data_IF_503433484127
#
_entry.id   IF_503433484127
#
_cell.length_a   1.000
_cell.length_b   1.000
_cell.length_c   1.000
_cell.angle_alpha   90.00
_cell.angle_beta   90.00
_cell.angle_gamma   90.00
#
_symmetry.space_group_name_H-M   'P 1'
#
loop_
_entity.id
_entity.type
_entity.pdbx_description
1 polymer ?
#
# COMPACT_ATOMS: atom_id res chain seq x y z
N UNK A 1 -61.95 -18.96 -21.77
CA UNK A 1 -61.10 -20.07 -21.55
C UNK A 1 -60.06 -20.19 -22.82
N UNK A 2 -58.75 -19.81 -21.90
CA UNK A 2 -57.58 -19.95 -22.76
C UNK A 2 -56.59 -21.26 -22.83
N UNK A 3 -56.59 -21.45 -24.10
CA UNK A 3 -56.16 -22.78 -24.54
C UNK A 3 -55.10 -22.70 -24.27
N UNK A 4 -53.92 -23.08 -23.51
CA UNK A 4 -52.36 -22.96 -23.41
C UNK A 4 -51.87 -24.41 -24.54
N UNK A 5 -50.95 -23.88 -25.08
CA UNK A 5 -50.27 -24.59 -26.39
C UNK A 5 -49.44 -24.85 -26.07
N UNK A 6 -49.55 -26.53 -25.72
CA UNK A 6 -47.92 -27.21 -24.88
C UNK A 6 -46.92 -27.26 -26.05
N UNK A 7 -45.90 -25.98 -25.33
CA UNK A 7 -44.60 -25.85 -25.87
C UNK A 7 -43.88 -27.07 -25.88
N UNK A 8 -43.24 -27.94 -27.50
CA UNK A 8 -42.66 -29.31 -27.14
C UNK A 8 -41.38 -28.42 -26.08
N UNK A 9 -41.11 -29.94 -25.92
CA UNK A 9 -39.94 -30.02 -24.72
C UNK A 9 -38.52 -29.62 -25.37
N UNK A 10 -38.60 -29.94 -26.57
CA UNK A 10 -37.09 -29.44 -27.27
C UNK A 10 -37.06 -27.71 -27.33
N UNK A 11 -38.32 -27.33 -27.99
CA UNK A 11 -38.30 -25.87 -27.92
C UNK A 11 -38.10 -25.23 -26.53
N UNK A 12 -38.50 -25.66 -25.35
CA UNK A 12 -38.28 -25.15 -23.88
C UNK A 12 -37.01 -25.06 -23.73
N UNK A 13 -35.78 -26.18 -23.79
CA UNK A 13 -34.70 -26.69 -23.85
C UNK A 13 -33.98 -25.61 -24.79
N UNK A 14 -34.13 -25.39 -25.71
CA UNK A 14 -33.47 -24.56 -26.80
C UNK A 14 -33.68 -23.11 -26.22
N UNK A 15 -34.52 -22.75 -25.68
CA UNK A 15 -34.60 -21.45 -25.31
C UNK A 15 -33.78 -21.31 -23.58
N UNK A 16 -34.34 -22.27 -22.78
CA UNK A 16 -33.03 -22.49 -21.83
C UNK A 16 -31.63 -22.20 -21.80
N UNK A 17 -31.01 -22.92 -23.10
CA UNK A 17 -29.88 -22.90 -23.60
C UNK A 17 -29.25 -21.44 -24.13
N UNK A 18 -30.43 -20.60 -24.95
CA UNK A 18 -30.29 -19.27 -25.06
C UNK A 18 -30.06 -18.17 -23.99
N UNK A 19 -30.73 -18.49 -23.22
CA UNK A 19 -31.03 -17.80 -22.00
C UNK A 19 -29.91 -17.52 -21.54
N UNK A 20 -29.43 -19.31 -20.98
CA UNK A 20 -27.89 -19.69 -20.14
C UNK A 20 -26.89 -18.69 -20.53
N UNK A 21 -26.84 -18.65 -22.44
CA UNK A 21 -25.66 -17.91 -23.08
C UNK A 21 -25.75 -16.70 -22.98
N UNK A 22 -26.70 -16.26 -23.61
CA UNK A 22 -27.18 -14.33 -23.00
C UNK A 22 -26.45 -14.13 -21.56
N UNK A 23 -26.80 -14.44 -20.17
CA UNK A 23 -26.65 -15.03 -18.86
C UNK A 23 -25.01 -14.72 -19.21
N UNK A 24 -24.55 -15.65 -19.48
CA UNK A 24 -22.77 -15.66 -19.58
C UNK A 24 -21.95 -14.39 -19.91
N UNK A 25 -22.59 -14.27 -21.28
CA UNK A 25 -22.16 -12.82 -22.24
C UNK A 25 -22.44 -11.39 -21.43
N UNK A 26 -23.38 -11.49 -20.38
CA UNK A 26 -23.99 -10.36 -19.80
C UNK A 26 -23.16 -10.33 -18.41
N UNK A 27 -22.46 -11.12 -17.96
CA UNK A 27 -21.67 -11.45 -16.42
C UNK A 27 -20.30 -11.02 -17.41
N UNK A 28 -19.49 -11.46 -18.16
CA UNK A 28 -18.29 -11.38 -18.47
C UNK A 28 -18.13 -9.83 -19.34
N UNK A 29 -19.46 -9.43 -19.80
CA UNK A 29 -19.58 -7.83 -20.22
C UNK A 29 -19.65 -6.88 -18.79
N UNK A 30 -20.31 -7.13 -17.67
CA UNK A 30 -19.72 -6.42 -16.50
C UNK A 30 -18.50 -6.42 -15.72
N UNK A 31 -17.86 -8.23 -15.53
CA UNK A 31 -16.49 -8.08 -15.40
C UNK A 31 -15.74 -7.18 -16.28
N UNK A 32 -15.53 -7.46 -17.23
CA UNK A 32 -15.18 -6.42 -18.05
C UNK A 32 -15.04 -5.41 -18.06
N UNK A 33 -16.32 -4.81 -17.71
CA UNK A 33 -16.77 -2.98 -18.00
C UNK A 33 -15.40 -2.70 -16.46
N UNK A 34 -15.64 -3.53 -15.63
CA UNK A 34 -15.48 -3.25 -13.90
C UNK A 34 -14.00 -3.46 -14.24
N UNK A 35 -13.22 -3.99 -14.52
CA UNK A 35 -11.91 -4.34 -14.91
C UNK A 35 -11.28 -2.51 -15.92
N UNK A 36 -11.79 -2.27 -16.78
CA UNK A 36 -11.55 -1.67 -17.51
C UNK A 36 -11.96 -0.09 -16.80
N UNK A 37 -12.64 0.29 -15.72
CA UNK A 37 -12.50 1.33 -15.06
C UNK A 37 -11.53 1.37 -14.13
N UNK A 38 -11.17 0.35 -13.39
CA UNK A 38 -10.13 0.20 -12.82
C UNK A 38 -8.74 0.81 -13.10
N UNK A 39 -8.63 -0.10 -14.21
CA UNK A 39 -7.24 0.21 -15.04
C UNK A 39 -6.74 1.70 -15.69
N UNK A 40 -8.30 2.37 -15.66
CA UNK A 40 -8.15 4.15 -16.23
C UNK A 40 -7.54 4.66 -15.12
N UNK A 41 -8.45 4.20 -14.06
CA UNK A 41 -8.35 4.82 -12.82
C UNK A 41 -6.91 5.03 -11.69
N UNK A 42 -6.20 3.94 -12.06
CA UNK A 42 -5.12 3.05 -11.91
C UNK A 42 -4.23 3.72 -12.90
N UNK A 43 -4.33 3.88 -13.80
CA UNK A 43 -3.49 4.77 -14.74
C UNK A 43 -3.37 5.99 -14.30
N UNK A 44 -4.80 7.16 -13.77
CA UNK A 44 -4.57 8.31 -13.99
C UNK A 44 -3.80 8.55 -12.35
N UNK A 45 -4.18 7.83 -11.34
CA UNK A 45 -3.00 7.40 -10.02
C UNK A 45 -1.69 7.90 -10.27
N UNK A 46 -1.15 6.68 -11.27
CA UNK A 46 0.34 5.74 -11.23
C UNK A 46 0.57 7.30 -12.60
N UNK A 47 -0.04 8.00 -13.50
CA UNK A 47 0.43 9.13 -13.83
C UNK A 47 1.03 10.35 -13.42
N UNK A 48 -0.17 10.50 -11.94
CA UNK A 48 0.11 11.40 -10.38
C UNK A 48 1.26 11.06 -9.92
N UNK A 49 1.44 9.95 -9.79
CA UNK A 49 2.78 9.68 -8.99
C UNK A 49 3.98 9.53 -9.72
N UNK A 50 3.97 9.00 -10.94
CA UNK A 50 4.92 8.61 -11.81
C UNK A 50 5.98 10.16 -12.30
N UNK A 51 5.04 11.09 -12.76
CA UNK A 51 5.42 12.74 -13.90
C UNK A 51 5.97 13.27 -12.60
N UNK A 52 6.29 13.01 -11.41
CA UNK A 52 6.75 14.11 -10.67
C UNK A 52 8.08 13.41 -9.63
N UNK A 53 8.15 11.77 -10.07
CA UNK A 53 9.16 10.76 -9.78
C UNK A 53 10.63 11.20 -10.12
N UNK A 54 11.80 12.20 -9.60
CA UNK A 54 12.85 12.41 -9.27
C UNK A 54 13.46 11.43 -8.79
N UNK A 55 14.76 10.93 -9.04
CA UNK A 55 15.76 10.42 -7.78
C UNK A 55 15.70 10.97 -7.05
N UNK A 56 15.36 10.36 -6.21
CA UNK A 56 15.47 11.16 -4.30
C UNK A 56 16.83 10.99 -3.72
N UNK A 57 17.91 10.74 -5.01
CA UNK A 57 19.43 11.03 -4.70
C UNK A 57 19.75 12.38 -5.34
N UNK A 58 18.55 13.06 -5.82
CA UNK A 58 18.96 14.06 -5.70
C UNK A 58 17.97 15.15 -5.21
N UNK A 59 18.11 14.31 -3.73
CA UNK A 59 17.55 15.62 -2.40
C UNK A 59 18.86 17.20 -2.37
N UNK A 60 18.31 18.11 -2.69
CA UNK A 60 19.10 19.08 -2.27
C UNK A 60 19.13 18.99 -0.66
N UNK A 61 19.93 18.44 -0.43
CA UNK A 61 20.52 18.62 1.10
C UNK A 61 20.71 19.61 1.91
N UNK A 62 20.08 20.72 1.45
CA UNK A 62 19.37 22.16 2.10
C UNK A 62 18.47 21.48 2.36
N UNK A 63 17.37 21.26 2.09
CA UNK A 63 16.08 20.89 2.09
C UNK A 63 15.77 20.32 3.58
N UNK A 64 16.29 19.12 4.13
CA UNK A 64 16.49 18.77 5.51
C UNK A 64 17.04 19.06 6.21
N UNK A 65 18.02 20.39 6.40
CA UNK A 65 18.83 20.75 7.24
C UNK A 65 18.01 20.90 8.57
N UNK A 66 16.94 21.38 9.25
CA UNK A 66 16.30 21.33 10.00
C UNK A 66 15.80 19.96 10.85
N UNK A 67 15.83 18.82 9.66
CA UNK A 67 15.18 17.67 10.32
C UNK A 67 15.88 17.34 11.47
N UNK A 68 15.06 16.38 12.24
CA UNK A 68 15.41 15.67 13.52
C UNK A 68 15.83 13.93 12.73
N UNK A 69 16.34 14.01 13.63
CA UNK A 69 17.09 11.99 13.89
C UNK A 69 16.00 10.97 14.57
N UNK A 70 15.37 10.18 14.20
CA UNK A 70 14.96 8.72 15.08
C UNK A 70 16.20 7.65 14.59
N UNK A 71 16.55 7.45 15.93
CA UNK A 71 17.25 6.05 16.07
C UNK A 71 16.63 4.89 16.87
N UNK A 72 15.85 4.18 16.08
CA UNK A 72 15.98 2.91 16.93
C UNK A 72 17.05 2.45 18.29
N UNK A 73 16.13 2.07 18.63
CA UNK A 73 16.48 1.57 20.39
C UNK A 73 17.86 0.76 20.07
N UNK A 74 17.74 0.12 19.33
CA UNK A 74 19.28 -1.30 19.21
C UNK A 74 20.07 -0.30 18.04
N UNK A 75 20.11 0.71 17.42
CA UNK A 75 20.45 1.55 16.69
C UNK A 75 20.50 0.46 15.21
N UNK A 76 19.63 -0.24 14.82
CA UNK A 76 19.49 -0.74 13.39
C UNK A 76 19.41 -0.29 12.43
N UNK A 77 18.66 0.82 12.40
CA UNK A 77 18.23 1.72 11.10
C UNK A 77 18.05 3.34 12.21
N UNK A 78 18.16 4.11 11.27
CA UNK A 78 17.45 5.36 11.72
C UNK A 78 16.88 6.33 10.36
N UNK A 79 16.34 7.13 10.56
CA UNK A 79 15.35 8.09 10.14
C UNK A 79 15.10 9.25 10.48
N UNK A 80 15.52 10.23 9.44
CA UNK A 80 14.93 11.91 9.57
C UNK A 80 13.73 12.07 8.69
N UNK A 81 13.19 13.35 10.24
CA UNK A 81 12.04 13.25 9.82
C UNK A 81 11.55 15.21 10.05
N UNK A 82 10.51 15.83 9.72
CA UNK A 82 10.64 16.97 9.98
C UNK A 82 10.37 17.47 12.00
N UNK A 83 10.61 18.97 12.26
CA UNK A 83 10.58 19.12 13.82
C UNK A 83 9.31 19.35 14.15
N UNK A 84 8.10 19.32 13.83
CA UNK A 84 6.70 19.22 13.80
C UNK A 84 5.79 18.11 13.73
N UNK A 85 6.83 16.86 13.29
CA UNK A 85 6.26 15.56 13.61
C UNK A 85 6.50 15.11 14.76
N UNK A 86 5.81 14.14 15.15
CA UNK A 86 5.50 13.48 16.44
C UNK A 86 6.00 11.85 16.07
N UNK A 87 7.02 10.83 17.08
CA UNK A 87 6.87 9.67 16.61
C UNK A 87 6.19 9.09 18.39
N UNK A 88 5.37 7.91 17.42
CA UNK A 88 4.62 6.89 18.61
C UNK A 88 5.59 5.33 18.37
N UNK A 89 6.66 5.21 19.10
CA UNK A 89 7.04 3.98 18.83
C UNK A 89 6.74 3.19 20.33
N UNK A 90 5.75 1.78 20.15
CA UNK A 90 5.66 0.86 20.96
C UNK A 90 7.25 0.66 21.37
N UNK A 91 7.38 1.25 23.02
CA UNK A 91 9.01 0.68 23.49
C UNK A 91 8.75 -1.10 23.88
N UNK A 92 7.38 -1.91 23.89
CA UNK A 92 7.71 -3.62 23.91
C UNK A 92 8.27 -4.21 23.00
N UNK A 93 8.74 -3.77 22.03
CA UNK A 93 8.41 -4.82 21.07
C UNK A 93 9.74 -5.19 20.31
N UNK A 94 10.74 -5.29 20.76
CA UNK A 94 12.16 -5.69 20.53
C UNK A 94 12.36 -7.40 20.45
N UNK A 95 11.08 -8.33 20.57
CA UNK A 95 10.54 -9.62 19.90
C UNK A 95 9.63 -9.47 18.80
N UNK A 96 10.19 -10.30 17.87
CA UNK A 96 8.95 -10.74 16.70
C UNK A 96 7.88 -11.74 16.90
N UNK A 97 6.89 -11.63 16.87
CA UNK A 97 5.70 -12.35 16.88
C UNK A 97 4.90 -12.16 15.82
N UNK A 98 4.42 -13.62 15.47
CA UNK A 98 3.77 -14.31 14.59
C UNK A 98 2.45 -13.80 14.66
N UNK A 99 2.26 -13.13 13.61
CA UNK A 99 1.24 -12.42 12.70
C UNK A 99 0.43 -13.30 11.87
N UNK A 100 -0.46 -13.21 11.41
CA UNK A 100 -1.53 -13.91 10.68
C UNK A 100 -2.14 -12.86 9.40
N UNK A 101 -1.65 -12.72 8.66
CA UNK A 101 -2.06 -11.69 7.10
C UNK A 101 -3.36 -12.56 6.40
N UNK A 102 -3.80 -11.64 5.50
CA UNK A 102 -5.16 -11.87 5.05
C UNK A 102 -5.31 -13.13 4.14
N UNK A 103 -4.38 -13.83 3.80
CA UNK A 103 -3.81 -15.14 2.57
C UNK A 103 -3.83 -16.20 3.96
N UNK A 104 -3.96 -16.33 5.26
CA UNK A 104 -3.70 -17.06 6.47
C UNK A 104 -2.31 -17.19 6.19
N UNK A 105 -1.34 -16.22 5.84
CA UNK A 105 0.25 -16.42 5.60
C UNK A 105 0.38 -16.00 6.67
N UNK A 106 1.58 -16.87 8.06
CA UNK A 106 2.00 -16.70 9.23
C UNK A 106 3.64 -16.05 8.79
N UNK A 107 3.84 -14.40 9.36
CA UNK A 107 4.85 -13.84 9.20
C UNK A 107 5.38 -12.94 10.78
N UNK A 108 6.72 -13.66 10.70
CA UNK A 108 7.04 -12.40 12.13
C UNK A 108 7.06 -11.05 11.79
N UNK A 109 6.64 -10.43 12.94
CA UNK A 109 6.19 -9.02 12.83
C UNK A 109 6.98 -8.65 14.30
N UNK A 110 7.88 -7.75 14.06
CA UNK A 110 9.07 -7.12 14.78
C UNK A 110 8.37 -5.29 15.37
N UNK A 111 8.89 -4.24 15.71
CA UNK A 111 8.64 -2.68 15.97
C UNK A 111 7.91 -2.58 14.55
N UNK A 112 6.94 -1.76 15.53
CA UNK A 112 5.83 -0.61 14.61
C UNK A 112 6.15 0.59 15.02
N UNK A 113 6.31 1.61 14.66
CA UNK A 113 6.55 2.73 14.45
C UNK A 113 6.05 3.71 14.31
N UNK A 114 5.21 5.14 14.50
CA UNK A 114 4.53 5.66 13.68
C UNK A 114 4.97 7.18 13.79
N UNK A 115 5.28 7.82 12.49
CA UNK A 115 5.70 9.18 12.33
C UNK A 115 4.23 10.37 12.15
N UNK A 116 3.89 11.28 12.50
CA UNK A 116 2.50 11.72 12.43
C UNK A 116 2.99 13.61 12.84
N UNK A 117 1.94 14.22 11.90
CA UNK A 117 2.24 15.53 12.34
C UNK A 117 1.15 16.26 12.86
N UNK A 118 0.50 15.46 13.64
CA UNK A 118 -0.43 15.53 15.01
C UNK A 118 0.17 14.89 16.25
N UNK A 119 -0.19 15.34 17.11
CA UNK A 119 0.28 15.26 18.36
C UNK A 119 -0.33 13.71 19.14
N UNK A 120 -1.29 13.52 18.14
CA UNK A 120 -2.33 12.02 18.42
C UNK A 120 -2.02 11.20 17.42
N UNK A 121 -2.58 9.45 17.30
CA UNK A 121 -2.42 8.72 15.84
C UNK A 121 -3.60 8.49 16.51
N UNK A 122 -4.96 8.46 17.22
CA UNK A 122 -5.92 8.03 17.70
C UNK A 122 -7.05 8.40 16.62
N UNK A 123 -7.00 8.74 15.94
CA UNK A 123 -7.86 9.40 14.98
C UNK A 123 -8.95 8.31 14.48
N UNK A 124 -10.26 8.15 14.09
CA UNK A 124 -11.24 7.65 13.22
C UNK A 124 -11.17 8.19 12.18
N UNK A 125 -11.82 7.71 10.95
CA UNK A 125 -12.21 8.02 9.51
C UNK A 125 -13.17 9.36 10.06
N UNK A 126 -13.83 9.45 11.25
CA UNK A 126 -14.83 10.59 11.55
C UNK A 126 -14.20 11.80 12.06
N UNK A 127 -12.97 11.49 13.18
CA UNK A 127 -12.62 12.47 13.79
C UNK A 127 -11.57 12.86 12.94
N UNK A 128 -10.85 12.47 11.92
CA UNK A 128 -9.52 12.99 11.53
C UNK A 128 -9.41 14.28 11.14
N UNK A 129 -8.44 15.03 11.49
CA UNK A 129 -8.54 16.22 10.51
C UNK A 129 -8.25 16.27 9.10
N UNK A 130 -8.46 17.10 8.09
CA UNK A 130 -8.16 17.42 6.46
C UNK A 130 -6.96 17.16 6.67
N UNK A 131 -5.46 17.91 7.30
CA UNK A 131 -4.47 17.65 7.05
C UNK A 131 -3.84 16.81 8.16
N UNK A 132 -3.98 15.61 8.26
CA UNK A 132 -3.95 14.65 9.63
C UNK A 132 -2.62 13.44 8.53
N UNK A 133 -1.56 13.46 8.73
CA UNK A 133 -0.03 12.73 8.00
C UNK A 133 0.23 11.56 8.99
N UNK A 134 -0.38 10.47 8.48
CA UNK A 134 0.63 9.44 9.32
C UNK A 134 1.57 8.70 8.37
N UNK A 135 3.18 8.72 8.67
CA UNK A 135 4.03 7.29 8.27
C UNK A 135 3.77 6.21 8.93
N UNK A 136 3.57 5.05 8.98
CA UNK A 136 4.00 4.09 9.84
C UNK A 136 5.29 3.12 9.18
N UNK A 137 5.80 2.54 10.21
CA UNK A 137 6.93 1.47 9.87
C UNK A 137 6.55 0.58 10.38
N UNK A 138 6.84 -0.82 9.88
CA UNK A 138 6.76 -1.96 10.55
C UNK A 138 7.51 -2.73 10.17
N UNK A 139 8.49 -3.07 10.65
CA UNK A 139 9.26 -4.59 10.51
C UNK A 139 8.43 -5.52 10.46
N UNK A 140 9.23 -6.55 8.84
CA UNK A 140 8.45 -8.07 9.25
C UNK A 140 9.88 -8.79 8.78
N UNK A 141 9.89 -10.44 9.34
CA UNK A 141 10.96 -10.91 9.09
C UNK A 141 10.52 -12.36 8.21
N UNK A 142 10.74 -13.02 7.22
CA UNK A 142 10.57 -13.67 6.34
C UNK A 142 11.68 -14.41 5.51
N UNK A 143 12.49 -16.02 5.86
CA UNK A 143 12.93 -16.02 4.90
C UNK A 143 12.45 -16.38 3.71
N UNK A 144 13.28 -15.84 2.19
CA UNK A 144 13.07 -17.10 1.43
C UNK A 144 12.03 -16.04 0.68
N UNK A 145 11.54 -15.03 0.93
CA UNK A 145 10.44 -14.24 0.29
C UNK A 145 10.96 -13.20 -0.36
N UNK A 146 10.26 -12.67 -1.45
CA UNK A 146 10.88 -11.38 -1.90
C UNK A 146 9.75 -10.23 -1.67
N UNK A 147 9.90 -9.08 -2.39
CA UNK A 147 9.51 -7.49 -1.99
C UNK A 147 8.13 -7.81 -2.55
N UNK A 148 7.81 -8.71 -3.62
CA UNK A 148 6.33 -9.10 -4.21
C UNK A 148 6.00 -9.99 -3.54
N UNK A 149 6.18 -10.65 -3.06
CA UNK A 149 5.51 -11.81 -2.55
C UNK A 149 4.99 -11.20 -1.26
N UNK A 150 6.01 -10.14 -0.46
CA UNK A 150 5.58 -9.75 0.63
C UNK A 150 4.46 -8.85 0.58
N UNK A 151 4.44 -7.92 -0.54
CA UNK A 151 3.42 -7.12 -0.87
C UNK A 151 2.11 -7.46 -1.20
N UNK A 152 2.22 -8.82 -1.58
CA UNK A 152 0.76 -9.55 -1.98
C UNK A 152 -0.18 -10.01 -0.81
N UNK A 153 1.12 -10.55 0.27
CA UNK A 153 0.69 -10.93 1.55
C UNK A 153 -0.18 -9.77 2.53
N UNK A 154 0.37 -8.39 2.49
CA UNK A 154 0.01 -7.17 2.76
C UNK A 154 -1.15 -6.90 1.87
N UNK A 155 -1.83 -8.16 0.89
CA UNK A 155 -2.80 -7.21 0.25
C UNK A 155 -2.40 -6.55 -1.06
N UNK A 156 -1.09 -5.84 -1.13
CA UNK A 156 -1.09 -5.57 -2.56
C UNK A 156 -0.87 -6.53 -3.98
N UNK A 157 -2.29 -6.75 -4.28
CA UNK A 157 -2.57 -8.15 -5.36
C UNK A 157 -2.18 -7.27 -6.54
N UNK A 158 -2.60 -7.81 -7.76
CA UNK A 158 -3.02 -7.51 -8.88
C UNK A 158 -4.68 -7.33 -8.92
N UNK A 159 -5.37 -8.64 -7.90
CA UNK A 159 -7.23 -7.81 -7.68
C UNK A 159 -7.13 -6.76 -7.27
N UNK A 160 -6.56 -6.17 -6.45
CA UNK A 160 -6.77 -4.52 -6.08
C UNK A 160 -6.28 -3.71 -7.02
N UNK A 161 -5.62 -4.15 -8.44
CA UNK A 161 -5.64 -3.34 -9.19
C UNK A 161 -3.69 -2.61 -8.47
N UNK A 162 -2.54 -3.28 -7.90
CA UNK A 162 -0.96 -2.76 -7.26
C UNK A 162 -0.42 -2.72 -8.42
N UNK A 163 0.01 -1.40 -8.30
CA UNK A 163 1.35 -1.33 -9.24
C UNK A 163 3.23 -0.95 -8.20
N UNK A 164 3.72 -1.25 -8.76
CA UNK A 164 5.28 -0.71 -8.35
C UNK A 164 5.83 -0.21 -9.05
N UNK A 165 6.84 0.54 -7.97
CA UNK A 165 7.89 1.34 -8.69
C UNK A 165 9.11 1.02 -8.01
N UNK A 166 10.35 1.26 -8.58
CA UNK A 166 11.37 1.25 -7.98
C UNK A 166 11.53 2.35 -7.11
N UNK A 167 12.14 2.21 -5.75
CA UNK A 167 12.55 3.06 -4.53
C UNK A 167 13.94 3.46 -4.01
N UNK A 168 14.26 3.97 -4.29
CA UNK A 168 15.51 3.81 -3.38
C UNK A 168 15.88 4.93 -1.96
N UNK A 169 16.20 4.49 -1.04
CA UNK A 169 16.94 5.33 0.16
C UNK A 169 18.52 4.91 0.44
N UNK A 170 18.75 6.28 0.58
CA UNK A 170 20.37 6.03 0.73
C UNK A 170 20.51 4.93 0.30
N UNK A 171 21.42 3.65 0.28
CA UNK A 171 22.23 2.51 0.21
C UNK A 171 20.78 1.12 0.18
N UNK A 172 19.93 1.78 0.77
CA UNK A 172 18.77 0.30 -0.14
C UNK A 172 17.92 0.20 -1.45
N UNK A 173 17.84 0.06 -1.73
CA UNK A 173 16.53 -0.31 -3.06
C UNK A 173 15.69 -1.33 -2.75
N UNK A 174 14.44 -0.65 -2.55
CA UNK A 174 12.98 -0.91 -2.67
C UNK A 174 12.23 -0.78 -3.63
N UNK A 175 10.83 -1.06 -3.16
CA UNK A 175 9.45 -0.86 -4.35
C UNK A 175 8.79 -0.32 -3.41
N UNK A 176 8.42 1.26 -4.50
CA UNK A 176 6.70 1.56 -3.74
C UNK A 176 5.64 0.95 -4.41
N UNK A 177 4.88 0.49 -3.62
CA UNK A 177 3.62 -0.39 -3.86
C UNK A 177 2.25 0.58 -4.13
N UNK A 178 1.62 1.07 -4.90
CA UNK A 178 0.26 1.74 -4.97
C UNK A 178 -0.92 1.17 -5.16
N UNK A 179 -1.66 0.92 -4.63
CA UNK A 179 -3.28 0.04 -5.08
C UNK A 179 -4.39 1.01 -5.05
N UNK A 180 -5.69 0.12 -5.16
CA UNK A 180 -6.85 1.35 -4.85
C UNK A 180 -7.09 0.99 -3.38
N UNK A 181 -7.63 2.26 -2.63
CA UNK A 181 -7.96 2.23 -1.21
C UNK A 181 -9.56 2.12 -1.14
N UNK A 182 -9.96 1.78 -0.10
CA UNK A 182 -11.38 2.27 0.17
C UNK A 182 -12.22 3.21 -0.64
N UNK A 183 -11.49 4.26 -1.25
CA UNK A 183 -11.97 5.37 -2.21
C UNK A 183 -11.25 5.70 -3.44
N UNK A 184 -11.79 6.09 -4.32
CA UNK A 184 -10.64 6.30 -5.19
C UNK A 184 -9.64 7.77 -4.89
N UNK A 185 -10.07 8.46 -3.93
CA UNK A 185 -9.19 9.74 -3.64
C UNK A 185 -8.14 9.12 -2.20
N UNK A 186 -7.94 7.80 -2.12
CA UNK A 186 -7.51 7.02 -0.73
C UNK A 186 -6.74 6.06 -1.33
N UNK A 187 -5.69 6.27 -2.35
CA UNK A 187 -5.13 4.61 -2.54
C UNK A 187 -4.44 4.35 -1.19
N UNK A 188 -3.95 3.29 -1.18
CA UNK A 188 -2.91 2.59 -0.26
C UNK A 188 -1.97 2.47 -1.35
N UNK A 189 -0.68 2.96 -0.47
CA UNK A 189 0.51 3.37 -0.58
C UNK A 189 1.52 2.72 0.65
N UNK A 190 2.56 1.60 -0.01
CA UNK A 190 3.48 1.24 0.88
C UNK A 190 4.88 1.41 0.45
N UNK A 191 5.86 1.61 0.54
CA UNK A 191 6.92 1.65 0.39
C UNK A 191 8.08 0.59 1.12
N UNK A 192 8.45 -0.49 0.37
CA UNK A 192 8.96 -2.11 0.56
C UNK A 192 10.44 -2.03 1.09
N UNK A 193 11.24 -1.81 1.33
CA UNK A 193 12.97 -2.29 1.53
C UNK A 193 12.95 -3.57 2.33
N UNK A 194 14.29 -4.37 1.88
CA UNK A 194 14.77 -5.76 2.15
C UNK A 194 15.94 -5.76 2.16
N UNK A 195 16.27 -6.68 3.74
CA UNK A 195 17.65 -6.49 4.16
C UNK A 195 17.69 -8.04 4.35
N UNK A 196 18.53 -8.70 3.76
CA UNK A 196 18.32 -10.26 3.81
C UNK A 196 16.97 -11.14 4.22
N UNK A 197 17.12 -11.24 5.38
CA UNK A 197 15.38 -11.64 5.47
C UNK A 197 14.51 -10.98 6.31
N UNK A 198 15.12 -9.53 6.69
CA UNK A 198 13.64 -8.47 7.18
C UNK A 198 13.47 -7.54 6.18
N UNK A 199 12.32 -7.03 6.43
CA UNK A 199 11.80 -6.02 5.35
C UNK A 199 11.03 -4.76 6.40
N UNK A 200 11.14 -2.92 6.40
CA UNK A 200 11.00 -2.46 6.15
C UNK A 200 9.94 -1.73 5.66
N UNK A 201 8.68 -1.84 6.65
CA UNK A 201 7.50 -1.52 5.47
C UNK A 201 6.97 -0.20 6.10
N UNK A 202 6.80 0.77 4.80
CA UNK A 202 6.78 2.29 5.43
C UNK A 202 5.24 2.13 4.49
N UNK A 203 4.13 2.23 5.47
CA UNK A 203 2.53 2.99 5.52
C UNK A 203 2.42 3.98 5.21
N UNK A 204 2.19 4.45 3.59
CA UNK A 204 1.57 6.43 3.70
C UNK A 204 0.47 6.56 4.12
N UNK A 205 -0.10 7.02 4.97
CA UNK A 205 -1.17 6.77 5.19
C UNK A 205 -1.77 8.16 5.25
N UNK A 206 -2.96 8.64 4.96
CA UNK A 206 -4.19 9.60 4.58
C UNK A 206 -3.19 10.59 3.98
N UNK A 207 -2.37 10.46 2.99
CA UNK A 207 -2.23 11.05 2.05
C UNK A 207 -3.45 11.42 0.90
N UNK A 208 -4.06 10.93 0.59
CA UNK A 208 -5.29 11.24 -0.54
C UNK A 208 -4.86 11.55 -1.49
N UNK A 209 -5.34 12.78 -2.22
CA UNK A 209 -4.66 13.32 -3.52
C UNK A 209 -3.56 14.30 -3.43
N UNK A 210 -3.16 14.69 -2.32
CA UNK A 210 -2.18 16.02 -1.54
C UNK A 210 -1.02 15.53 -2.25
N UNK A 211 -0.23 15.81 -3.33
CA UNK A 211 0.79 15.52 -3.82
C UNK A 211 1.98 16.05 -2.96
N UNK A 212 2.04 17.22 -1.93
CA UNK A 212 2.89 17.93 -1.02
C UNK A 212 3.53 16.58 -0.32
N UNK A 213 2.37 16.35 0.74
CA UNK A 213 2.42 15.51 1.60
C UNK A 213 2.68 13.94 1.41
N UNK A 214 2.12 13.91 0.15
CA UNK A 214 2.81 12.45 -0.81
C UNK A 214 4.51 12.78 -0.64
N UNK A 215 4.59 13.71 -1.65
CA UNK A 215 6.52 13.50 -1.45
C UNK A 215 7.10 13.90 0.09
N UNK A 216 6.70 15.02 1.02
CA UNK A 216 6.91 14.77 1.97
C UNK A 216 7.22 13.21 2.76
N UNK A 217 6.07 12.89 2.66
CA UNK A 217 6.71 11.16 3.74
C UNK A 217 7.51 10.47 2.52
N UNK A 218 7.49 10.50 1.07
CA UNK A 218 8.61 9.70 0.40
C UNK A 218 9.99 10.21 0.53
N UNK A 219 10.19 11.66 1.09
CA UNK A 219 11.54 12.32 1.42
C UNK A 219 11.77 11.96 2.65
N UNK A 220 10.95 11.80 3.79
CA UNK A 220 10.95 10.91 4.72
C UNK A 220 11.54 9.54 4.64
N UNK A 221 10.97 8.57 4.28
CA UNK A 221 11.48 7.53 3.85
C UNK A 221 12.73 7.20 2.83
N UNK A 222 12.96 8.19 2.03
CA UNK A 222 14.52 8.44 1.34
C UNK A 222 15.15 8.71 2.51
N UNK A 223 15.24 9.24 3.09
CA UNK A 223 16.34 9.24 4.48
C UNK A 223 16.32 8.00 5.50
N UNK A 224 15.65 7.05 5.28
CA UNK A 224 15.81 5.61 5.71
C UNK A 224 17.19 4.95 6.03
N UNK A 225 17.87 4.82 6.32
CA UNK A 225 19.51 4.13 6.33
C UNK A 225 19.53 2.84 7.66
N UNK A 226 20.21 2.01 6.94
CA UNK A 226 20.58 0.82 8.29
C UNK A 226 21.80 1.33 8.90
N UNK A 227 21.80 1.04 10.11
CA UNK A 227 22.76 0.48 11.03
C UNK A 227 24.01 0.02 10.71
N UNK A 228 24.80 0.25 10.58
CA UNK A 228 26.44 -0.60 11.09
C UNK A 228 26.11 -2.12 11.79
N UNK A 229 25.42 -2.94 11.16
CA UNK A 229 25.62 -3.99 12.44
C UNK A 229 27.43 -4.28 12.38
N UNK A 230 27.95 -4.21 13.74
CA UNK A 230 29.19 -4.48 14.07
C UNK A 230 29.52 -6.03 13.94
#
# INVERSE_FOLDING_TARGET
MMKFQNLSTKKIIFYITILIVILIILIMGIKYYNDQKTKKQLTQITKQYSQDYKDPNATDSQATVDWQEYKDKMESFSLRYPQDWHVFADDTQSEFKDVELENSEIIAQGNSIFFSNKDSIDYTDESRLEDFRLLGLIEYEKANTDLDQLANSLGFTEEVGTQSFPFQANNLVGKEYISLGATEDSPRSAIIFKNNDHFYVFHLGFVGNDKDSLKMMEEIVGTFGLGKMN
#
